data_IF_954898298412
#
_entry.id   IF_954898298412
#
_cell.length_a   1.000
_cell.length_b   1.000
_cell.length_c   1.000
_cell.angle_alpha   90.00
_cell.angle_beta   90.00
_cell.angle_gamma   90.00
#
_symmetry.space_group_name_H-M   'P 1'
#
loop_
_entity.id
_entity.type
_entity.pdbx_description
1 polymer ?
#
# COMPACT_ATOMS: atom_id res chain seq x y z
N UNK A 1 -13.29 -4.67 -2.58
CA UNK A 1 -12.22 -3.29 -2.24
C UNK A 1 -12.47 -2.31 -1.10
N UNK A 2 -11.31 -2.60 -0.33
CA UNK A 2 -12.13 -1.50 1.21
C UNK A 2 -12.03 -0.02 0.94
N UNK A 3 -11.37 0.39 -0.21
CA UNK A 3 -11.79 1.75 -0.32
C UNK A 3 -13.02 2.02 -0.83
N UNK A 4 -13.54 1.29 -1.64
CA UNK A 4 -15.21 1.69 -2.29
C UNK A 4 -16.23 1.40 -0.96
N UNK A 5 -15.55 0.89 -0.20
CA UNK A 5 -16.48 1.08 1.22
C UNK A 5 -15.91 1.78 2.54
N UNK A 6 -15.50 2.78 2.08
CA UNK A 6 -14.62 4.22 2.86
C UNK A 6 -13.70 3.89 3.63
N UNK A 7 -12.97 2.48 3.25
CA UNK A 7 -11.67 2.58 4.34
C UNK A 7 -10.11 3.05 3.79
N UNK A 8 -9.59 4.11 4.15
CA UNK A 8 -8.67 4.59 3.33
C UNK A 8 -7.45 3.39 3.32
N UNK A 9 -6.83 3.16 2.63
CA UNK A 9 -6.01 2.19 2.21
C UNK A 9 -4.43 2.53 0.84
N UNK A 10 -3.42 2.20 1.46
CA UNK A 10 -2.62 2.37 0.66
C UNK A 10 -1.74 0.88 0.19
N UNK A 11 -1.50 1.13 -1.32
CA UNK A 11 -0.62 -0.26 -1.75
C UNK A 11 0.92 0.44 -2.11
N UNK A 12 1.86 -0.45 -1.18
CA UNK A 12 3.00 -0.70 -1.20
C UNK A 12 3.48 -1.82 -2.34
N UNK A 13 3.90 -1.21 -3.67
CA UNK A 13 4.54 -2.17 -4.77
C UNK A 13 5.49 -1.61 -5.29
N UNK A 14 6.63 -2.18 -6.28
CA UNK A 14 7.75 -1.87 -7.10
C UNK A 14 7.32 -2.14 -8.20
N UNK A 15 5.64 -2.36 -8.59
CA UNK A 15 5.27 -2.18 -10.09
C UNK A 15 5.32 -3.58 -10.65
N UNK A 16 4.56 -3.44 -11.97
CA UNK A 16 5.32 -5.04 -12.37
C UNK A 16 6.57 -4.71 -12.79
N UNK A 17 6.65 -6.14 -13.51
CA UNK A 17 8.22 -6.47 -14.04
C UNK A 17 8.15 -7.85 -15.07
N UNK A 18 9.17 -7.83 -15.54
CA UNK A 18 9.19 -9.00 -16.90
C UNK A 18 8.64 -9.96 -16.15
N UNK A 19 9.14 -10.59 -15.59
CA UNK A 19 8.90 -11.85 -14.58
C UNK A 19 7.38 -12.07 -13.86
N UNK A 20 6.70 -10.78 -13.75
CA UNK A 20 5.12 -10.99 -13.11
C UNK A 20 4.39 -12.22 -13.79
N UNK A 21 3.80 -12.56 -12.97
CA UNK A 21 3.03 -13.88 -13.25
C UNK A 21 3.53 -14.79 -14.25
N UNK A 22 5.15 -15.21 -13.79
CA UNK A 22 5.40 -15.85 -14.87
C UNK A 22 5.94 -17.08 -13.82
N UNK A 23 6.55 -18.25 -14.35
CA UNK A 23 7.07 -18.74 -13.02
C UNK A 23 8.61 -19.09 -12.85
N UNK A 24 8.97 -18.03 -13.50
CA UNK A 24 10.49 -17.17 -13.04
C UNK A 24 10.45 -15.89 -12.16
N UNK A 25 9.18 -15.35 -11.70
CA UNK A 25 9.08 -14.95 -10.58
C UNK A 25 9.82 -15.62 -9.34
N UNK A 26 11.09 -15.23 -9.18
CA UNK A 26 11.71 -16.65 -8.10
C UNK A 26 12.26 -15.77 -6.95
N UNK A 27 12.69 -15.99 -5.71
CA UNK A 27 13.26 -15.37 -4.67
C UNK A 27 14.44 -14.81 -4.94
N UNK A 28 15.32 -15.19 -6.18
CA UNK A 28 16.80 -15.05 -6.65
C UNK A 28 16.31 -13.59 -7.26
N UNK A 29 15.41 -13.16 -7.84
CA UNK A 29 14.88 -11.90 -8.48
C UNK A 29 14.64 -10.76 -7.23
N UNK A 30 14.66 -11.17 -5.87
CA UNK A 30 14.48 -10.12 -4.83
C UNK A 30 15.73 -9.11 -4.76
N UNK A 31 15.39 -7.95 -5.05
CA UNK A 31 16.26 -6.81 -4.03
C UNK A 31 16.20 -6.33 -3.09
N UNK A 32 17.35 -7.35 -1.80
CA UNK A 32 17.15 -7.36 -0.13
C UNK A 32 17.04 -5.76 0.16
N UNK A 33 17.99 -5.00 -0.77
CA UNK A 33 18.25 -3.87 0.30
C UNK A 33 17.03 -2.92 -0.30
N UNK A 34 16.59 -2.72 -1.31
CA UNK A 34 15.38 -2.37 -1.58
C UNK A 34 14.41 -2.83 -0.34
N UNK A 35 14.15 -4.11 -0.48
CA UNK A 35 12.94 -4.71 0.06
C UNK A 35 13.07 -4.44 1.94
N UNK A 36 14.20 -4.48 2.38
CA UNK A 36 14.54 -3.44 3.63
C UNK A 36 14.35 -2.42 3.78
N UNK A 37 14.45 -1.41 2.87
CA UNK A 37 13.78 -0.19 2.51
C UNK A 37 12.11 0.14 2.74
N UNK A 38 12.14 -0.39 2.38
CA UNK A 38 10.27 -0.17 2.49
C UNK A 38 9.79 -1.11 3.66
N UNK A 39 10.51 -2.02 3.97
CA UNK A 39 9.59 -2.83 5.26
C UNK A 39 9.78 -1.78 6.33
N UNK A 40 11.39 -1.55 6.46
CA UNK A 40 11.46 -0.13 7.18
C UNK A 40 10.53 1.23 7.39
N UNK A 41 10.34 1.72 6.03
CA UNK A 41 9.25 2.45 6.01
C UNK A 41 7.76 2.06 6.11
N UNK A 42 7.04 0.90 6.29
CA UNK A 42 6.47 0.28 6.40
C UNK A 42 5.99 -0.07 8.17
N UNK A 43 7.27 -0.52 8.67
CA UNK A 43 7.35 -0.42 10.20
C UNK A 43 6.89 0.30 11.18
N UNK A 44 7.63 2.11 10.51
CA UNK A 44 7.59 3.53 11.05
C UNK A 44 5.91 3.97 10.80
N UNK A 45 5.56 3.28 9.24
CA UNK A 45 4.31 4.15 9.36
C UNK A 45 3.41 3.60 10.14
N UNK A 46 3.32 1.80 10.46
CA UNK A 46 2.09 1.48 10.91
C UNK A 46 2.43 1.76 12.53
N UNK A 47 3.46 1.93 12.67
CA UNK A 47 3.60 2.66 14.13
C UNK A 47 3.22 3.57 14.45
N UNK A 48 3.39 4.30 13.29
CA UNK A 48 2.85 5.98 13.96
C UNK A 48 1.36 6.24 13.82
N UNK A 49 0.68 5.06 12.95
CA UNK A 49 -0.73 5.63 12.83
C UNK A 49 -0.70 4.66 14.17
N UNK A 50 -0.49 3.62 14.17
CA UNK A 50 -1.59 2.83 15.29
C UNK A 50 -1.12 3.63 16.71
N UNK A 51 -0.39 4.64 16.94
CA UNK A 51 -0.16 5.46 18.04
C UNK A 51 -1.08 6.53 17.91
N UNK A 52 -1.36 7.08 17.04
CA UNK A 52 -2.52 8.59 16.43
C UNK A 52 -3.67 8.11 17.01
N UNK A 53 -3.83 8.91 17.71
CA UNK A 53 -5.21 9.09 18.62
C UNK A 53 -6.23 9.41 17.14
N UNK A 54 -6.06 10.18 15.86
CA UNK A 54 -6.42 10.67 15.07
C UNK A 54 -6.56 9.53 13.72
N UNK A 55 -7.63 9.02 13.42
CA UNK A 55 -8.00 7.94 12.55
C UNK A 55 -7.65 8.78 11.38
N UNK A 56 -6.60 7.86 10.47
CA UNK A 56 -6.43 8.55 8.66
C UNK A 56 -7.79 9.23 8.55
N UNK A 57 -7.98 9.75 7.85
CA UNK A 57 -9.14 10.58 6.85
C UNK A 57 -8.77 10.60 5.31
N UNK A 58 -9.89 10.32 4.81
CA UNK A 58 -9.96 10.66 2.98
C UNK A 58 -10.00 12.31 2.85
N UNK A 59 -9.39 12.26 1.59
CA UNK A 59 -9.54 13.96 1.20
C UNK A 59 -11.22 13.84 1.00
N UNK A 60 -11.73 15.17 1.57
CA UNK A 60 -13.48 14.72 0.57
C UNK A 60 -13.44 14.87 -0.67
N UNK A 61 -12.87 15.28 -1.82
CA UNK A 61 -12.63 15.30 -2.63
C UNK A 61 -12.52 13.40 -3.34
N UNK A 62 -11.71 12.79 -2.77
CA UNK A 62 -11.18 11.41 -3.10
C UNK A 62 -12.09 10.40 -2.87
N UNK A 63 -12.83 11.08 -1.51
CA UNK A 63 -14.29 10.00 -0.92
C UNK A 63 -15.44 9.59 -1.93
N UNK A 64 -15.25 11.71 -2.42
CA UNK A 64 -16.78 11.48 -3.20
C UNK A 64 -16.13 10.42 -4.57
N UNK A 65 -15.45 11.09 -5.05
CA UNK A 65 -14.85 9.63 -6.83
C UNK A 65 -14.91 8.76 -6.24
N UNK A 66 -14.49 8.02 -5.15
CA UNK A 66 -14.10 6.52 -4.83
C UNK A 66 -15.10 5.77 -4.22
N UNK A 67 -15.65 6.26 -3.13
CA UNK A 67 -16.33 5.97 -2.42
C UNK A 67 -18.00 5.99 -3.08
N UNK A 68 -18.19 7.58 -3.41
CA UNK A 68 -19.51 7.75 -3.41
C UNK A 68 -20.41 7.46 -5.68
N UNK A 69 -19.05 7.44 -6.19
CA UNK A 69 -19.42 7.17 -7.44
C UNK A 69 -20.18 5.55 -7.58
N UNK A 70 -21.42 5.44 -8.49
CA UNK A 70 -21.82 4.17 -8.52
C UNK A 70 -21.19 3.06 -9.02
#
# INVERSE_FOLDING_TARGET
>A
HFARRGVPILFFTSGTHPDYHQPTDSADRIDADKASRLVRLLYHLTAAIGNDPARPRWSPERYREIVRQP
#
